data_IF_824812483561
#
_entry.id   IF_824812483561
#
_cell.length_a   1.000
_cell.length_b   1.000
_cell.length_c   1.000
_cell.angle_alpha   90.00
_cell.angle_beta   90.00
_cell.angle_gamma   90.00
#
_symmetry.space_group_name_H-M   'P 1'
#
loop_
_entity.id
_entity.type
_entity.pdbx_description
1 polymer ?
#
# COMPACT_ATOMS: atom_id res chain seq x y z
N UNK A 1 -13.42 -51.53 -29.64
CA UNK A 1 -13.15 -50.34 -28.54
C UNK A 1 -12.72 -51.01 -27.36
N UNK A 2 -11.72 -51.32 -26.66
CA UNK A 2 -10.60 -51.11 -25.87
C UNK A 2 -10.87 -50.84 -24.72
N UNK A 3 -11.68 -51.64 -23.62
CA UNK A 3 -11.76 -51.59 -21.91
C UNK A 3 -10.36 -50.91 -21.23
N UNK A 4 -9.24 -50.36 -21.78
CA UNK A 4 -8.35 -50.14 -21.13
C UNK A 4 -8.12 -48.45 -21.05
N UNK A 5 -8.94 -47.82 -21.23
CA UNK A 5 -8.90 -45.91 -21.35
C UNK A 5 -9.63 -45.68 -19.86
N UNK A 6 -10.44 -46.77 -19.19
CA UNK A 6 -11.04 -45.94 -17.81
C UNK A 6 -10.03 -46.28 -16.65
N UNK A 7 -9.43 -46.88 -16.87
CA UNK A 7 -8.53 -47.07 -15.68
C UNK A 7 -7.03 -46.14 -15.25
N UNK A 8 -7.25 -45.07 -16.09
CA UNK A 8 -5.97 -43.78 -15.93
C UNK A 8 -6.25 -42.86 -15.16
N UNK A 9 -7.37 -42.68 -14.44
CA UNK A 9 -8.03 -42.15 -13.79
C UNK A 9 -8.08 -42.05 -12.32
N UNK A 10 -7.50 -43.02 -11.92
CA UNK A 10 -7.71 -43.84 -10.55
C UNK A 10 -6.25 -43.38 -9.93
N UNK A 11 -5.93 -41.79 -9.77
CA UNK A 11 -5.09 -42.03 -8.22
C UNK A 11 -5.25 -42.30 -7.02
N UNK A 12 -4.71 -43.33 -6.77
CA UNK A 12 -5.12 -44.04 -5.78
C UNK A 12 -4.46 -42.93 -4.60
N UNK A 13 -5.36 -42.97 -3.26
CA UNK A 13 -4.89 -42.01 -2.74
C UNK A 13 -3.37 -42.23 -1.20
N UNK A 14 -2.77 -41.21 -1.63
CA UNK A 14 -1.47 -41.63 -1.49
C UNK A 14 -0.92 -41.85 0.35
N UNK A 15 -0.92 -43.16 0.46
CA UNK A 15 -0.75 -43.81 2.07
C UNK A 15 0.33 -42.90 2.28
N UNK A 16 0.10 -42.14 3.62
CA UNK A 16 1.32 -41.75 4.78
C UNK A 16 2.74 -42.56 4.96
N UNK A 17 3.14 -42.35 5.05
CA UNK A 17 4.62 -43.08 5.94
C UNK A 17 4.86 -43.48 6.85
N UNK A 18 5.03 -44.72 7.12
CA UNK A 18 4.28 -45.30 9.00
C UNK A 18 4.79 -44.20 10.13
N UNK A 19 3.84 -43.64 10.83
CA UNK A 19 4.54 -43.22 11.99
C UNK A 19 3.66 -41.99 11.78
N UNK A 20 2.79 -41.47 10.76
CA UNK A 20 2.43 -40.07 11.26
C UNK A 20 0.91 -40.02 11.46
N UNK A 21 0.24 -39.14 12.09
CA UNK A 21 -0.79 -39.12 13.19
C UNK A 21 -2.04 -39.02 12.33
N UNK A 22 -3.33 -39.93 12.23
CA UNK A 22 -4.01 -39.70 11.37
C UNK A 22 -4.60 -38.94 10.75
N UNK A 23 -5.02 -38.00 9.34
CA UNK A 23 -5.47 -36.90 9.16
C UNK A 23 -6.60 -37.00 9.51
N UNK A 24 -7.29 -36.21 10.50
CA UNK A 24 -8.73 -35.64 10.87
C UNK A 24 -9.57 -34.82 9.94
N UNK A 25 -9.34 -34.56 8.75
CA UNK A 25 -9.73 -34.08 7.47
C UNK A 25 -9.99 -35.31 6.43
N UNK A 26 -11.10 -35.77 6.20
CA UNK A 26 -11.57 -36.62 4.73
C UNK A 26 -11.26 -35.64 3.96
N UNK A 27 -10.90 -35.86 2.38
CA UNK A 27 -11.00 -35.52 1.56
C UNK A 27 -10.51 -36.26 0.62
N UNK A 28 -11.10 -35.81 -0.71
CA UNK A 28 -10.81 -36.66 -1.98
C UNK A 28 -8.89 -36.69 -2.38
N UNK A 29 -8.51 -38.00 -3.37
CA UNK A 29 -7.28 -37.69 -3.53
C UNK A 29 -6.47 -36.13 -4.61
N UNK A 30 -7.85 -36.09 -4.56
CA UNK A 30 -7.35 -34.56 -6.31
C UNK A 30 -7.54 -33.54 -5.11
N UNK A 31 -8.13 -33.02 -4.01
CA UNK A 31 -8.40 -32.15 -3.41
C UNK A 31 -6.98 -32.29 -2.32
N UNK A 32 -6.98 -33.57 -2.42
CA UNK A 32 -5.49 -33.55 -1.07
C UNK A 32 -3.82 -33.08 -1.95
N UNK A 33 -3.94 -33.63 -3.47
CA UNK A 33 -2.78 -32.99 -4.36
C UNK A 33 -2.95 -31.53 -4.31
N UNK A 34 -4.14 -30.81 -4.42
CA UNK A 34 -4.19 -29.45 -4.87
C UNK A 34 -3.89 -28.74 -3.31
N UNK A 35 -4.05 -29.21 -1.97
CA UNK A 35 -3.87 -28.81 -1.02
C UNK A 35 -2.31 -28.90 -0.88
N UNK A 36 -1.72 -29.86 -1.21
CA UNK A 36 -0.15 -29.76 -0.65
C UNK A 36 0.61 -29.45 -1.57
N UNK A 37 0.54 -29.32 -2.70
CA UNK A 37 1.07 -28.26 -4.20
C UNK A 37 0.80 -26.76 -3.62
N UNK A 38 -0.69 -26.30 -3.43
CA UNK A 38 -0.47 -25.02 -2.94
C UNK A 38 0.18 -24.72 -1.60
N UNK A 39 -0.04 -25.14 -0.36
CA UNK A 39 0.33 -25.21 0.64
C UNK A 39 2.36 -25.16 0.57
N UNK A 40 2.82 -26.24 -0.54
CA UNK A 40 4.34 -25.78 -0.86
C UNK A 40 4.24 -24.34 -0.68
N UNK A 41 3.59 -24.38 -2.55
CA UNK A 41 4.07 -22.72 -2.92
C UNK A 41 3.66 -21.66 -2.28
N UNK A 42 3.07 -21.95 -1.10
CA UNK A 42 2.80 -20.83 -0.05
C UNK A 42 4.24 -21.39 0.99
N UNK A 43 3.92 -21.64 1.53
CA UNK A 43 5.36 -21.96 1.91
C UNK A 43 6.90 -21.76 1.62
N UNK A 44 7.20 -21.66 0.23
CA UNK A 44 8.10 -21.46 -0.67
C UNK A 44 8.20 -20.14 -0.99
N UNK A 45 6.95 -19.27 -0.57
CA UNK A 45 6.80 -17.76 -1.60
C UNK A 45 7.39 -17.08 -0.42
N UNK A 46 8.28 -16.19 -1.54
CA UNK A 46 9.30 -15.54 -0.77
C UNK A 46 8.22 -13.79 -0.47
N UNK A 47 7.58 -14.17 0.07
CA UNK A 47 6.67 -12.80 0.25
C UNK A 47 6.47 -12.77 1.57
N UNK A 48 7.44 -11.87 1.94
CA UNK A 48 7.45 -11.08 3.22
C UNK A 48 6.28 -10.37 3.96
N UNK A 49 5.55 -10.84 5.12
CA UNK A 49 4.29 -10.58 5.43
C UNK A 49 4.22 -9.19 5.92
N UNK A 50 5.69 -8.54 6.33
CA UNK A 50 6.34 -7.29 6.85
C UNK A 50 6.07 -6.26 5.96
N UNK A 51 6.63 -6.85 4.81
CA UNK A 51 6.83 -6.03 3.44
C UNK A 51 5.97 -5.59 2.80
N UNK A 52 4.47 -6.61 3.06
CA UNK A 52 3.06 -6.57 2.84
C UNK A 52 2.55 -5.20 3.54
N UNK A 53 2.90 -5.72 4.93
CA UNK A 53 2.26 -4.38 5.70
C UNK A 53 2.78 -2.91 5.57
N UNK A 54 3.89 -3.12 5.23
CA UNK A 54 4.80 -1.66 4.91
C UNK A 54 4.26 -0.50 3.63
N UNK A 55 3.43 -1.13 3.09
CA UNK A 55 2.32 -0.71 2.22
C UNK A 55 1.35 0.53 2.36
N UNK A 56 0.81 0.50 3.92
CA UNK A 56 0.28 0.95 4.45
C UNK A 56 0.89 1.75 5.34
N UNK A 57 1.84 1.98 5.22
CA UNK A 57 2.28 2.93 6.41
C UNK A 57 2.88 4.13 5.73
N UNK A 58 2.71 5.45 6.73
CA UNK A 58 2.85 6.16 5.65
C UNK A 58 4.08 6.65 4.52
N UNK A 59 3.58 6.84 3.59
CA UNK A 59 4.47 6.58 2.29
C UNK A 59 5.21 8.02 2.30
N UNK A 60 5.48 8.65 2.86
CA UNK A 60 5.71 10.94 2.93
C UNK A 60 7.12 10.11 3.71
N UNK A 61 8.29 10.73 3.36
CA UNK A 61 9.30 11.10 4.04
C UNK A 61 9.08 12.52 5.01
N UNK A 62 10.22 11.83 5.84
CA UNK A 62 10.34 13.26 6.94
C UNK A 62 10.45 14.90 5.84
N UNK A 63 11.54 14.02 4.93
CA UNK A 63 11.85 15.53 4.05
C UNK A 63 10.46 15.91 2.71
N UNK A 64 9.61 15.10 2.46
CA UNK A 64 8.17 15.37 1.93
C UNK A 64 7.60 15.99 2.99
N UNK A 65 7.11 15.67 3.92
CA UNK A 65 5.95 16.31 4.81
C UNK A 65 6.56 17.49 5.46
N UNK A 66 8.20 17.79 5.46
CA UNK A 66 8.63 18.53 6.18
C UNK A 66 8.40 20.15 4.87
N UNK A 67 8.64 19.45 3.54
CA UNK A 67 8.42 20.74 2.68
C UNK A 67 6.85 21.12 2.36
N UNK A 68 5.86 19.83 2.35
CA UNK A 68 4.60 20.37 2.61
C UNK A 68 4.58 21.18 3.62
N UNK A 69 5.03 21.30 4.58
CA UNK A 69 4.37 21.75 6.11
C UNK A 69 4.67 22.94 5.38
N UNK A 70 6.01 23.84 4.85
CA UNK A 70 6.70 24.84 4.62
C UNK A 70 5.94 25.51 3.53
N UNK A 71 5.52 24.62 2.82
CA UNK A 71 4.98 25.65 1.76
C UNK A 71 3.21 25.40 1.65
N UNK A 72 2.58 24.34 2.38
CA UNK A 72 1.19 25.04 3.06
C UNK A 72 1.39 25.97 3.83
N UNK A 73 1.77 25.80 5.05
CA UNK A 73 1.66 26.99 6.39
C UNK A 73 2.29 28.59 5.48
N UNK A 74 3.38 28.85 4.62
CA UNK A 74 3.41 29.74 3.76
C UNK A 74 2.60 30.36 3.18
N UNK A 75 1.87 29.36 2.33
CA UNK A 75 0.47 29.93 1.17
C UNK A 75 -0.22 29.98 1.91
N UNK A 76 -0.77 29.51 3.24
CA UNK A 76 -1.67 29.34 3.83
C UNK A 76 -1.81 31.10 4.47
N UNK A 77 -0.66 31.53 5.31
CA UNK A 77 -0.90 32.60 5.86
C UNK A 77 -0.48 33.83 4.89
N UNK A 78 -0.19 34.01 3.41
CA UNK A 78 -0.26 34.67 2.36
C UNK A 78 -1.66 34.93 2.27
N UNK A 79 -2.53 33.47 1.92
CA UNK A 79 -3.83 33.68 2.21
C UNK A 79 -4.73 34.09 2.77
N UNK A 80 -4.43 33.90 3.81
CA UNK A 80 -5.36 34.38 5.12
C UNK A 80 -5.49 36.28 5.23
N UNK A 81 -3.87 36.41 4.90
CA UNK A 81 -3.28 38.00 5.12
C UNK A 81 -4.24 38.69 4.04
N UNK A 82 -4.70 37.57 3.10
CA UNK A 82 -5.08 38.59 1.50
C UNK A 82 -6.19 38.58 2.04
N UNK A 83 -7.02 38.25 2.80
CA UNK A 83 -8.68 37.26 2.34
C UNK A 83 -8.94 38.58 3.83
N UNK A 84 -7.90 38.54 4.72
CA UNK A 84 -8.37 39.74 6.04
C UNK A 84 -8.16 41.67 5.64
N UNK A 85 -7.34 41.65 3.96
CA UNK A 85 -7.17 43.01 3.39
C UNK A 85 -5.80 43.52 4.35
N UNK A 86 -5.09 42.44 5.10
CA UNK A 86 -3.68 43.30 5.49
C UNK A 86 -2.94 43.92 4.48
N UNK A 87 -2.70 45.39 4.29
CA UNK A 87 -1.77 45.99 3.47
C UNK A 87 -0.35 45.04 3.28
N UNK A 88 -0.21 44.59 2.32
CA UNK A 88 1.33 43.48 2.99
C UNK A 88 2.64 44.59 2.79
N UNK A 89 2.43 45.80 2.17
CA UNK A 89 3.51 46.69 2.38
C UNK A 89 3.60 47.10 4.20
N UNK A 90 2.74 46.66 4.67
CA UNK A 90 3.25 47.19 6.49
C UNK A 90 3.52 45.92 7.09
N UNK A 91 3.77 44.98 6.32
CA UNK A 91 3.97 43.66 7.24
C UNK A 91 5.52 43.53 7.78
N UNK A 92 5.85 43.78 9.11
CA UNK A 92 7.16 43.04 9.35
C UNK A 92 7.45 41.85 9.34
N UNK A 93 7.99 41.59 8.07
CA UNK A 93 8.46 39.98 8.83
C UNK A 93 9.90 40.17 9.55
N UNK A 94 9.59 39.13 10.77
CA UNK A 94 10.68 39.22 11.86
C UNK A 94 11.15 40.66 12.47
N UNK A 95 10.64 41.30 12.16
CA UNK A 95 10.63 43.02 12.87
C UNK A 95 11.04 43.83 12.01
N UNK A 96 11.59 43.22 10.70
CA UNK A 96 11.79 44.37 10.08
C UNK A 96 10.82 45.08 9.62
N UNK A 97 10.51 46.31 9.67
CA UNK A 97 9.78 46.93 8.73
C UNK A 97 10.30 47.19 7.35
N UNK A 98 9.67 47.36 6.24
CA UNK A 98 9.99 47.40 4.78
C UNK A 98 9.83 48.93 4.47
N UNK A 99 11.40 49.12 5.21
CA UNK A 99 11.86 50.71 5.05
C UNK A 99 11.61 51.28 3.55
N UNK A 100 11.30 52.44 3.10
CA UNK A 100 10.60 52.83 2.38
C UNK A 100 11.43 53.10 1.21
N UNK A 101 11.11 52.24 0.23
CA UNK A 101 12.23 51.61 -0.74
C UNK A 101 12.30 50.63 -1.89
N UNK A 102 11.60 49.73 -1.31
CA UNK A 102 11.01 48.48 -2.40
C UNK A 102 10.07 47.27 -1.74
N UNK A 103 8.86 47.51 -1.43
CA UNK A 103 7.96 47.18 -1.42
C UNK A 103 7.45 45.54 -1.93
N UNK A 104 7.89 45.82 -3.44
CA UNK A 104 7.79 45.08 -4.66
C UNK A 104 8.85 43.86 -4.51
N UNK A 105 10.31 44.09 -4.24
CA UNK A 105 11.21 43.42 -4.00
C UNK A 105 10.74 42.07 -2.70
N UNK A 106 10.15 42.43 -1.59
CA UNK A 106 9.59 41.74 -0.54
C UNK A 106 8.66 41.16 -1.10
N UNK A 107 7.54 41.96 -1.84
CA UNK A 107 6.66 41.37 -2.15
C UNK A 107 7.08 39.26 -3.51
N UNK A 108 8.18 40.22 -4.28
CA UNK A 108 8.87 39.38 -5.09
C UNK A 108 10.03 37.82 -4.55
N UNK A 109 10.31 38.24 -3.77
CA UNK A 109 10.76 37.57 -2.94
C UNK A 109 9.51 36.28 -1.51
N UNK A 110 8.75 36.72 -1.38
CA UNK A 110 7.50 36.14 -0.98
C UNK A 110 7.39 35.13 -2.04
N UNK A 111 6.99 35.50 -2.93
CA UNK A 111 6.39 34.61 -4.36
C UNK A 111 7.20 33.85 -4.70
N UNK A 112 8.73 33.93 -5.04
CA UNK A 112 10.07 33.56 -5.11
C UNK A 112 9.92 32.18 -4.26
N UNK A 113 9.60 32.03 -2.66
CA UNK A 113 9.65 31.59 -1.97
C UNK A 113 8.69 30.47 -1.72
N UNK A 114 7.22 31.22 -2.09
CA UNK A 114 6.22 30.25 -2.37
C UNK A 114 7.17 29.32 -3.38
N UNK A 115 6.96 29.80 -4.61
CA UNK A 115 7.14 28.60 -5.91
C UNK A 115 8.67 28.18 -5.51
N UNK A 116 9.57 28.49 -5.34
CA UNK A 116 10.76 27.81 -4.51
C UNK A 116 10.14 26.25 -4.14
N UNK A 117 9.70 26.60 -2.82
CA UNK A 117 9.08 25.50 -1.72
C UNK A 117 8.22 24.50 -2.56
N UNK A 118 7.33 25.07 -3.26
CA UNK A 118 6.41 24.26 -3.87
C UNK A 118 6.80 23.13 -4.70
N UNK A 119 8.02 23.88 -5.92
CA UNK A 119 8.78 22.95 -6.49
C UNK A 119 9.89 21.51 -5.86
N UNK A 120 9.99 21.82 -4.50
CA UNK A 120 10.77 21.00 -3.89
C UNK A 120 9.92 20.32 -3.19
N UNK A 121 8.89 20.45 -2.73
CA UNK A 121 7.44 19.70 -2.25
C UNK A 121 6.98 18.58 -3.16
N UNK A 122 7.22 19.04 -4.68
CA UNK A 122 7.07 18.83 -5.54
C UNK A 122 7.50 17.22 -6.35
N UNK A 123 8.96 17.57 -6.06
CA UNK A 123 10.24 16.57 -6.57
C UNK A 123 10.51 15.60 -5.60
N UNK A 124 9.88 16.05 -4.11
CA UNK A 124 10.40 15.00 -2.97
C UNK A 124 9.32 13.90 -2.80
N UNK A 125 7.94 14.88 -3.61
CA UNK A 125 6.70 14.25 -3.17
C UNK A 125 6.45 13.08 -4.92
N UNK A 126 7.45 13.12 -5.88
CA UNK A 126 7.49 12.74 -6.79
C UNK A 126 8.43 11.38 -6.82
N UNK A 127 9.16 11.54 -6.29
CA UNK A 127 10.07 10.22 -5.77
C UNK A 127 9.37 9.75 -4.72
N UNK A 128 9.04 9.70 -3.41
CA UNK A 128 8.00 8.95 -2.74
C UNK A 128 6.85 8.13 -3.23
N UNK A 129 6.53 9.13 -4.18
CA UNK A 129 5.41 8.48 -4.77
C UNK A 129 5.84 7.25 -6.38
N UNK A 130 7.38 7.46 -6.58
CA UNK A 130 7.93 6.50 -7.25
C UNK A 130 7.88 5.07 -6.64
N UNK A 131 8.71 5.75 -5.78
CA UNK A 131 9.21 4.44 -4.32
C UNK A 131 8.40 3.59 -4.18
N UNK A 132 7.12 4.47 -3.35
CA UNK A 132 5.52 3.95 -3.27
C UNK A 132 4.94 3.10 -4.33
N UNK A 133 5.12 3.50 -5.68
CA UNK A 133 4.14 2.50 -7.01
C UNK A 133 5.39 1.27 -7.14
N UNK A 134 6.85 1.28 -7.23
CA UNK A 134 7.61 0.14 -7.32
C UNK A 134 6.90 -0.90 -5.97
N UNK A 135 7.19 -0.48 -5.14
CA UNK A 135 6.63 -1.14 -3.43
C UNK A 135 5.74 -1.72 -4.33
N UNK A 136 4.12 -1.33 -4.14
CA UNK A 136 3.04 -1.66 -4.90
C UNK A 136 2.98 -2.82 -5.48
N UNK A 137 3.77 -2.16 -6.81
CA UNK A 137 3.92 -3.11 -7.71
C UNK A 137 4.78 -4.59 -7.64
N UNK A 138 5.72 -4.53 -6.33
CA UNK A 138 6.16 -5.60 -6.14
C UNK A 138 5.56 -6.50 -5.59
N UNK A 139 4.41 -6.01 -4.79
CA UNK A 139 3.78 -6.72 -3.85
C UNK A 139 2.56 -7.48 -4.73
N UNK A 140 1.68 -6.22 -5.93
CA UNK A 140 0.98 -7.07 -6.48
C UNK A 140 1.31 -7.84 -7.55
N UNK A 141 2.48 -8.30 -7.77
CA UNK A 141 3.05 -9.18 -8.64
C UNK A 141 3.02 -10.59 -7.41
N UNK A 142 3.88 -10.65 -6.56
CA UNK A 142 3.72 -11.71 -5.79
C UNK A 142 2.36 -12.17 -5.08
N UNK A 143 1.36 -11.28 -4.70
CA UNK A 143 -0.02 -11.57 -4.67
C UNK A 143 -0.39 -12.60 -6.25
N UNK A 144 -0.61 -11.80 -7.30
CA UNK A 144 -1.08 -12.53 -7.95
C UNK A 144 -0.55 -13.86 -8.52
N UNK A 145 1.30 -13.67 -8.23
CA UNK A 145 1.68 -15.33 -7.93
C UNK A 145 1.09 -16.32 -7.37
N UNK A 146 0.30 -15.73 -6.49
CA UNK A 146 0.14 -16.55 -5.40
C UNK A 146 -1.44 -17.07 -5.59
N UNK A 147 -1.99 -16.16 -6.09
CA UNK A 147 -3.72 -16.03 -6.23
C UNK A 147 -4.19 -16.98 -6.64
N UNK A 148 -3.51 -17.91 -6.79
CA UNK A 148 -4.33 -19.27 -7.97
C UNK A 148 -4.29 -20.38 -6.75
N UNK A 149 -3.16 -20.43 -6.31
CA UNK A 149 -3.09 -21.73 -4.99
C UNK A 149 -3.85 -21.00 -3.58
N UNK A 150 -3.82 -19.69 -3.63
CA UNK A 150 -4.90 -19.01 -2.71
C UNK A 150 -6.86 -19.76 -2.77
N UNK A 151 -7.04 -19.23 -4.40
CA UNK A 151 -8.08 -19.72 -4.30
C UNK A 151 -8.69 -20.81 -4.80
N UNK A 152 -7.46 -22.22 -4.57
CA UNK A 152 -7.24 -23.52 -5.04
C UNK A 152 -7.74 -23.54 -3.23
N UNK A 153 -7.07 -23.11 -2.48
CA UNK A 153 -7.38 -23.62 -0.90
C UNK A 153 -8.11 -23.22 -0.69
N UNK A 154 -8.97 -21.97 -1.22
CA UNK A 154 -10.56 -21.92 -0.26
C UNK A 154 -11.84 -22.52 -1.15
N UNK A 155 -11.28 -22.77 -2.07
CA UNK A 155 -12.37 -23.83 -2.62
C UNK A 155 -12.11 -25.27 -2.13
N UNK A 156 -11.33 -25.90 -1.94
CA UNK A 156 -10.70 -27.15 -1.11
C UNK A 156 -11.60 -27.09 0.29
N UNK A 157 -11.17 -26.02 0.94
CA UNK A 157 -12.11 -25.77 2.38
C UNK A 157 -13.36 -25.70 1.91
N UNK A 158 -14.00 -24.94 1.04
CA UNK A 158 -15.25 -25.20 0.74
C UNK A 158 -15.66 -26.42 0.82
N UNK A 159 -15.33 -27.12 -0.03
CA UNK A 159 -15.86 -28.52 -0.54
C UNK A 159 -15.59 -29.33 0.82
N UNK A 160 -14.79 -29.30 1.88
CA UNK A 160 -14.77 -30.30 2.86
C UNK A 160 -15.11 -29.86 3.88
N UNK A 161 -16.30 -28.57 3.76
CA UNK A 161 -16.12 -28.27 5.05
C UNK A 161 -14.99 -27.90 6.38
N UNK A 162 -14.06 -27.34 5.74
CA UNK A 162 -12.46 -26.57 6.61
C UNK A 162 -13.01 -25.31 6.77
N UNK A 163 -13.29 -25.36 7.88
CA UNK A 163 -13.59 -23.43 8.42
C UNK A 163 -12.20 -22.83 9.09
N UNK A 164 -11.35 -23.48 8.93
CA UNK A 164 -9.98 -22.53 9.23
C UNK A 164 -8.31 -23.26 7.92
N UNK A 165 -7.96 -22.40 7.64
CA UNK A 165 -6.68 -22.92 6.97
C UNK A 165 -5.71 -23.39 7.68
N UNK A 166 -5.86 -22.84 8.98
CA UNK A 166 -4.95 -23.66 10.60
C UNK A 166 -4.98 -25.19 10.56
N UNK A 167 -6.27 -25.17 10.55
CA UNK A 167 -6.67 -27.19 10.63
C UNK A 167 -6.47 -27.95 9.48
N UNK A 168 -6.04 -26.96 8.13
CA UNK A 168 -5.99 -27.35 6.72
C UNK A 168 -3.85 -27.71 6.99
N UNK A 169 -3.63 -26.74 7.12
CA UNK A 169 -1.91 -26.60 7.59
C UNK A 169 -1.46 -27.76 8.07
N UNK A 170 -2.14 -27.87 9.38
CA UNK A 170 -1.60 -28.54 10.43
C UNK A 170 -1.77 -30.36 10.24
N UNK A 171 -3.15 -30.60 9.43
CA UNK A 171 -3.20 -31.87 9.00
C UNK A 171 -2.03 -32.15 8.13
N UNK A 172 -1.87 -31.54 6.99
CA UNK A 172 -0.96 -31.62 5.82
C UNK A 172 0.38 -31.88 6.02
N UNK A 173 1.02 -30.55 6.80
CA UNK A 173 2.63 -30.50 7.31
C UNK A 173 2.75 -31.03 8.55
N UNK A 174 1.80 -31.73 9.49
CA UNK A 174 1.85 -32.47 10.78
C UNK A 174 3.70 -31.59 11.74
N UNK A 175 3.19 -30.88 13.01
CA UNK A 175 3.47 -29.97 13.88
C UNK A 175 4.36 -29.92 14.59
N UNK A 176 5.13 -30.27 13.35
CA UNK A 176 7.12 -29.85 13.77
C UNK A 176 7.21 -28.01 13.55
N UNK A 177 6.24 -27.24 13.92
CA UNK A 177 6.90 -25.92 14.01
C UNK A 177 8.20 -25.89 13.67
N UNK A 178 8.83 -25.82 12.57
CA UNK A 178 9.96 -25.28 12.90
C UNK A 178 10.20 -23.90 12.98
N UNK A 179 10.62 -22.98 13.44
CA UNK A 179 10.38 -21.61 13.58
C UNK A 179 10.76 -21.13 12.02
N UNK A 180 10.05 -20.98 11.23
CA UNK A 180 10.26 -20.25 10.22
C UNK A 180 9.36 -19.26 10.36
N UNK A 181 10.03 -17.33 10.21
CA UNK A 181 9.27 -16.36 10.07
C UNK A 181 8.46 -16.42 9.05
N UNK A 182 8.23 -17.71 8.16
CA UNK A 182 7.20 -17.48 7.17
C UNK A 182 6.60 -19.15 6.56
N UNK A 183 5.58 -18.49 6.61
CA UNK A 183 4.65 -20.14 7.21
C UNK A 183 3.36 -19.85 5.94
N UNK A 184 2.50 -20.82 5.50
CA UNK A 184 1.96 -20.73 4.45
C UNK A 184 0.50 -19.94 5.11
N UNK A 185 0.41 -20.12 6.58
CA UNK A 185 -0.80 -19.86 7.29
C UNK A 185 -1.00 -17.79 7.13
N UNK A 186 0.25 -17.71 7.71
CA UNK A 186 0.65 -16.60 7.49
C UNK A 186 0.34 -15.30 6.04
N UNK A 187 0.93 -16.03 5.11
CA UNK A 187 0.83 -16.08 3.68
C UNK A 187 -1.02 -15.88 3.26
N UNK A 188 -0.96 -17.27 3.62
CA UNK A 188 -3.02 -17.15 3.38
C UNK A 188 -3.59 -16.00 3.80
N UNK A 189 -3.17 -15.83 5.01
CA UNK A 189 -3.67 -14.48 5.72
C UNK A 189 -4.02 -12.69 4.98
N UNK A 190 -2.21 -12.93 4.83
CA UNK A 190 -2.02 -11.30 4.15
C UNK A 190 -2.92 -11.44 3.07
N UNK A 191 -2.47 -12.76 2.33
CA UNK A 191 -3.82 -12.34 0.97
C UNK A 191 -4.99 -12.37 1.00
N UNK A 192 -5.51 -13.19 1.95
CA UNK A 192 -7.27 -13.27 2.40
C UNK A 192 -7.32 -11.16 2.75
N UNK A 193 -6.84 -10.85 3.61
CA UNK A 193 -6.56 -9.35 3.81
C UNK A 193 -6.76 -8.59 2.73
N UNK A 194 -5.97 -8.86 1.87
CA UNK A 194 -5.30 -7.71 0.88
C UNK A 194 -6.69 -7.76 -0.66
N UNK A 195 -7.00 -9.17 -0.90
CA UNK A 195 -8.18 -9.76 -1.61
C UNK A 195 -9.56 -8.55 -1.05
N UNK A 196 -9.77 -8.65 0.10
CA UNK A 196 -10.87 -7.97 1.03
C UNK A 196 -10.95 -6.78 1.65
N UNK A 197 -9.97 -6.15 1.46
CA UNK A 197 -9.99 -4.83 2.00
C UNK A 197 -9.29 -4.06 1.00
N UNK A 198 -8.34 -4.04 0.17
CA UNK A 198 -7.39 -3.28 -0.57
C UNK A 198 -8.42 -3.49 -2.08
N UNK A 199 -8.91 -4.32 -2.69
CA UNK A 199 -9.56 -3.85 -4.26
C UNK A 199 -10.46 -3.03 -4.11
N UNK A 200 -10.99 -2.73 -3.12
CA UNK A 200 -11.94 -1.54 -2.97
C UNK A 200 -11.78 -0.37 -1.51
N UNK A 201 -10.34 -0.66 -1.37
CA UNK A 201 -9.87 0.84 -0.89
C UNK A 201 -8.83 2.05 -1.60
N UNK A 202 -8.58 0.95 -2.72
CA UNK A 202 -7.18 1.96 -3.61
C UNK A 202 -8.19 2.77 -4.02
N UNK A 203 -9.15 2.82 -4.00
CA UNK A 203 -10.14 3.95 -5.06
C UNK A 203 -10.34 5.15 -4.07
N UNK A 204 -10.74 5.04 -3.00
CA UNK A 204 -10.78 6.02 -2.04
C UNK A 204 -9.22 6.93 -1.73
N UNK A 205 -8.56 5.99 -1.44
CA UNK A 205 -7.18 6.27 -0.89
C UNK A 205 -6.76 7.08 -2.32
N UNK A 206 -7.51 7.17 -3.37
CA UNK A 206 -6.24 7.91 -4.51
C UNK A 206 -7.42 9.03 -4.48
N UNK A 207 -8.67 8.94 -4.57
CA UNK A 207 -9.60 10.26 -4.06
C UNK A 207 -8.72 11.47 -3.33
N UNK A 208 -8.67 10.92 -1.77
CA UNK A 208 -8.38 12.08 -0.74
C UNK A 208 -7.19 12.07 -1.00
N UNK A 209 -6.17 11.54 -1.70
CA UNK A 209 -4.72 12.02 -2.38
C UNK A 209 -5.04 13.05 -3.10
N UNK A 210 -5.55 13.13 -4.27
CA UNK A 210 -5.89 14.02 -5.29
C UNK A 210 -6.60 15.51 -4.70
N UNK A 211 -7.67 15.07 -3.79
CA UNK A 211 -8.13 16.18 -3.26
C UNK A 211 -7.45 17.18 -2.63
N UNK A 212 -6.62 16.28 -1.33
CA UNK A 212 -5.97 17.35 -0.64
C UNK A 212 -4.67 18.32 -1.80
N UNK A 213 -4.27 17.38 -2.76
CA UNK A 213 -3.25 18.55 -3.44
C UNK A 213 -4.33 19.35 -4.16
N UNK A 214 -4.95 19.12 -4.67
CA UNK A 214 -5.69 20.41 -5.27
C UNK A 214 -5.88 21.00 -4.21
N UNK A 215 -6.52 21.30 -3.54
CA UNK A 215 -6.51 22.40 -2.30
C UNK A 215 -5.41 22.72 -2.04
N UNK A 216 -4.00 22.00 -1.86
CA UNK A 216 -3.07 22.49 -1.40
C UNK A 216 -2.60 23.83 -2.29
N UNK A 217 -2.57 23.35 -3.77
CA UNK A 217 -2.19 24.25 -5.07
C UNK A 217 -3.21 25.07 -4.95
N UNK A 218 -4.48 25.38 -5.00
CA UNK A 218 -5.24 25.79 -5.01
C UNK A 218 -5.47 27.44 -4.44
N UNK A 219 -5.13 27.08 -2.76
CA UNK A 219 -4.32 28.28 -1.54
C UNK A 219 -3.09 28.81 -2.60
N UNK A 220 -2.27 27.87 -2.94
CA UNK A 220 -0.93 28.45 -3.30
C UNK A 220 -0.91 29.59 -4.17
N UNK A 221 -2.14 29.31 -5.39
CA UNK A 221 -2.17 29.86 -6.26
C UNK A 221 -3.26 31.11 -6.13
N UNK A 222 -3.91 31.22 -5.07
CA UNK A 222 -4.92 32.71 -4.83
C UNK A 222 -3.65 32.87 -4.19
N UNK A 223 -2.55 32.50 -2.83
CA UNK A 223 -1.78 33.90 -2.04
C UNK A 223 -0.94 34.11 -3.64
N UNK A 224 -0.41 33.71 -4.38
CA UNK A 224 0.60 33.95 -5.50
C UNK A 224 -0.19 35.07 -6.40
N UNK A 225 -1.48 34.94 -6.65
CA UNK A 225 -2.26 36.00 -7.66
C UNK A 225 -2.88 37.47 -6.42
N UNK A 226 -2.70 37.28 -4.81
CA UNK A 226 -3.02 38.11 -4.52
C UNK A 226 -2.05 38.77 -4.14
N UNK A 227 -0.54 37.96 -4.14
CA UNK A 227 0.58 39.17 -3.73
C UNK A 227 0.63 39.71 -5.43
N UNK A 228 0.67 39.40 -6.38
CA UNK A 228 0.45 40.13 -7.91
C UNK A 228 -0.54 41.02 -8.09
N UNK A 229 -1.35 40.85 -7.46
CA UNK A 229 -2.71 42.24 -7.62
C UNK A 229 -2.32 42.78 -6.65
N UNK A 230 -1.17 42.85 -5.44
CA UNK A 230 -0.69 43.94 -4.45
C UNK A 230 0.88 44.39 -4.90
N UNK A 231 1.09 44.27 -5.93
CA UNK A 231 2.68 44.79 -6.38
C UNK A 231 2.34 45.85 -7.42
#
# INVERSE_FOLDING_TARGET
MDNHDVMGRLTTPRMKSPGEPPREIEMSSDDEEITEGSLEQLDQSGLDTEDLFKVFDDWQSKKTLTSKRIFVSTSSLVAAASWIGIDYTKLTLFGLEVADGAPARFLIFIVTAIVVSGIFYEISRRIDLSVRRARIAHVDRDLKELNESFKALQGVMERNNVDSIVDLYFDFRSSLIENSKHNAIDVFRAIEFYDSHLTRAGYGLRIVTIGEQAVIYLIALYAIIALIQSL
#
